data_IF_272600283233
#
_entry.id   IF_272600283233
#
_cell.length_a   1.000
_cell.length_b   1.000
_cell.length_c   1.000
_cell.angle_alpha   90.00
_cell.angle_beta   90.00
_cell.angle_gamma   90.00
#
_symmetry.space_group_name_H-M   'P 1'
#
loop_
_entity.id
_entity.type
_entity.pdbx_description
1 polymer ?
#
# COMPACT_ATOMS: atom_id res chain seq x y z
N UNK A 1 35.30 19.32 53.29
CA UNK A 1 35.62 18.66 51.81
C UNK A 1 34.46 17.67 51.00
N UNK A 2 34.25 16.92 52.12
CA UNK A 2 33.35 15.63 51.74
C UNK A 2 31.90 16.00 51.10
N UNK A 3 31.44 17.00 52.09
CA UNK A 3 29.77 17.37 51.91
C UNK A 3 29.98 17.76 50.15
N UNK A 4 30.86 18.70 50.09
CA UNK A 4 31.05 19.19 48.42
C UNK A 4 30.73 18.23 47.49
N UNK A 5 31.51 16.68 47.96
CA UNK A 5 31.63 15.81 46.87
C UNK A 5 30.30 14.96 46.55
N UNK A 6 29.14 15.02 47.68
CA UNK A 6 27.91 14.31 47.88
C UNK A 6 27.35 15.10 46.98
N UNK A 7 27.17 16.71 47.33
CA UNK A 7 26.37 17.33 46.74
C UNK A 7 26.63 17.50 45.01
N UNK A 8 27.58 17.41 44.90
CA UNK A 8 27.88 17.27 43.00
C UNK A 8 27.34 15.68 42.41
N UNK A 9 27.77 14.61 43.44
CA UNK A 9 26.85 13.40 42.87
C UNK A 9 25.42 13.14 42.71
N UNK A 10 25.19 14.04 43.73
CA UNK A 10 23.36 14.28 43.28
C UNK A 10 22.87 15.01 42.66
N UNK A 11 23.55 16.17 42.21
CA UNK A 11 22.95 17.08 41.26
C UNK A 11 23.12 16.48 39.99
N UNK A 12 24.58 15.64 39.59
CA UNK A 12 25.56 14.99 38.97
C UNK A 12 23.83 13.63 38.39
N UNK A 13 23.39 12.92 39.48
CA UNK A 13 22.43 12.28 39.29
C UNK A 13 21.23 12.66 38.72
N UNK A 14 20.67 13.62 39.66
CA UNK A 14 19.66 14.68 39.26
C UNK A 14 19.36 15.12 37.52
N UNK A 15 20.25 15.40 37.71
CA UNK A 15 21.03 16.37 36.10
C UNK A 15 20.70 14.73 34.97
N UNK A 16 21.53 14.01 35.23
CA UNK A 16 21.07 12.46 34.28
C UNK A 16 19.70 11.50 34.37
N UNK A 17 19.32 11.92 35.73
CA UNK A 17 17.75 11.29 36.21
C UNK A 17 16.83 12.44 34.85
N UNK A 18 17.21 14.03 35.31
CA UNK A 18 16.31 14.60 34.44
C UNK A 18 16.60 14.80 32.80
N UNK A 19 17.86 14.33 32.35
CA UNK A 19 18.44 13.72 31.00
C UNK A 19 17.56 12.25 30.21
N UNK A 20 17.14 11.94 31.41
CA UNK A 20 16.99 10.43 30.92
C UNK A 20 15.01 10.19 31.48
N UNK A 21 15.13 11.64 31.78
CA UNK A 21 13.20 11.95 32.02
C UNK A 21 13.20 12.64 30.73
N UNK A 22 13.83 13.49 30.85
CA UNK A 22 13.40 14.39 29.02
C UNK A 22 13.92 13.20 28.02
N UNK A 23 14.25 12.29 27.88
CA UNK A 23 14.53 11.48 26.77
C UNK A 23 13.37 10.43 26.69
N UNK A 24 12.39 10.64 27.27
CA UNK A 24 11.24 9.95 27.20
C UNK A 24 10.24 10.51 26.97
N UNK A 25 10.25 12.17 26.55
CA UNK A 25 8.98 12.38 26.07
C UNK A 25 9.19 13.41 24.67
N UNK A 26 10.24 12.47 24.13
CA UNK A 26 9.84 12.93 22.56
C UNK A 26 8.52 12.35 21.87
N UNK A 27 7.67 13.19 22.05
CA UNK A 27 6.29 13.09 21.52
C UNK A 27 6.65 12.75 20.25
N UNK A 28 6.21 11.27 19.77
CA UNK A 28 5.54 10.91 18.20
C UNK A 28 5.24 11.85 17.82
N UNK A 29 5.86 12.77 16.80
CA UNK A 29 4.44 13.64 15.93
C UNK A 29 4.24 12.92 14.66
N UNK A 30 3.45 12.66 15.00
CA UNK A 30 3.12 12.51 13.36
C UNK A 30 2.89 13.03 12.14
N UNK A 31 3.90 12.44 11.51
CA UNK A 31 3.60 13.96 9.78
C UNK A 31 2.73 13.36 9.48
N UNK A 32 1.72 14.67 8.66
CA UNK A 32 1.31 14.93 7.62
C UNK A 32 1.78 14.49 6.68
N UNK A 33 1.27 13.90 6.08
CA UNK A 33 1.83 13.37 4.23
C UNK A 33 1.18 13.99 3.50
N UNK A 34 1.12 14.50 2.23
CA UNK A 34 0.51 14.57 0.74
C UNK A 34 1.23 14.31 -0.34
N UNK A 35 0.73 13.30 -0.83
CA UNK A 35 2.06 12.38 -2.11
C UNK A 35 1.04 12.66 -3.06
N UNK A 36 1.48 13.52 -4.03
CA UNK A 36 0.85 12.80 -5.53
C UNK A 36 1.73 11.39 -6.30
N UNK A 37 0.49 10.47 -6.78
CA UNK A 37 0.96 9.15 -7.35
C UNK A 37 0.67 9.44 -9.00
N UNK A 38 1.33 8.92 -9.39
CA UNK A 38 1.19 8.72 -11.28
C UNK A 38 1.65 6.97 -11.33
N UNK A 39 0.84 6.72 -11.87
CA UNK A 39 0.88 5.15 -12.01
C UNK A 39 0.47 4.87 -13.82
N UNK A 40 2.25 4.67 -14.20
CA UNK A 40 2.35 4.00 -15.83
C UNK A 40 2.06 2.91 -16.06
N UNK A 41 1.08 2.81 -16.95
CA UNK A 41 0.88 1.36 -17.46
C UNK A 41 1.62 1.16 -18.63
N UNK A 42 2.20 -0.30 -18.52
CA UNK A 42 3.77 -0.28 -19.74
C UNK A 42 3.00 -1.55 -20.96
N UNK A 43 1.71 -2.57 -20.25
CA UNK A 43 0.95 -3.15 -20.81
C UNK A 43 -0.68 -3.36 -20.85
N UNK A 44 -0.96 -3.68 -21.66
CA UNK A 44 -2.55 -3.58 -21.66
C UNK A 44 -3.81 -3.87 -19.93
N UNK A 45 -4.01 -3.17 -19.69
CA UNK A 45 -4.50 -3.05 -17.92
C UNK A 45 -6.13 -3.60 -18.36
N UNK A 46 -6.34 -4.69 -17.70
CA UNK A 46 -7.81 -4.76 -17.44
C UNK A 46 -7.64 -4.67 -15.76
N UNK A 47 -9.39 -3.57 -15.26
CA UNK A 47 -9.78 -3.64 -13.98
C UNK A 47 -10.80 -4.03 -14.26
N UNK A 48 -11.41 -5.35 -13.65
CA UNK A 48 -12.43 -6.35 -13.45
C UNK A 48 -13.25 -5.81 -12.37
N UNK A 49 -14.33 -4.86 -12.90
CA UNK A 49 -15.27 -4.55 -11.68
C UNK A 49 -16.21 -5.41 -11.36
N UNK A 50 -15.79 -7.26 -10.64
CA UNK A 50 -16.77 -7.57 -10.61
C UNK A 50 -18.25 -7.62 -10.68
N UNK A 51 -18.61 -6.55 -11.63
CA UNK A 51 -19.98 -6.66 -12.31
C UNK A 51 -20.19 -6.85 -13.59
N UNK A 52 -20.22 -8.58 -14.01
CA UNK A 52 -20.59 -8.21 -15.86
C UNK A 52 -21.69 -7.63 -16.06
N UNK A 53 -22.12 -6.26 -16.37
CA UNK A 53 -23.09 -5.82 -16.36
C UNK A 53 -22.89 -4.44 -17.60
N UNK A 54 -22.86 -4.91 -18.95
CA UNK A 54 -23.51 -3.77 -19.64
C UNK A 54 -23.09 -3.95 -21.23
N UNK A 55 -21.83 -5.21 -21.72
CA UNK A 55 -21.83 -5.23 -22.79
C UNK A 55 -22.29 -7.06 -22.83
N UNK A 56 -23.45 -7.50 -23.83
CA UNK A 56 -23.72 -8.83 -23.63
C UNK A 56 -22.62 -9.82 -24.24
N UNK A 57 -21.90 -10.28 -23.61
CA UNK A 57 -20.66 -11.58 -23.94
C UNK A 57 -19.35 -10.90 -23.76
N UNK A 58 -19.16 -10.04 -22.58
CA UNK A 58 -17.67 -9.56 -22.35
C UNK A 58 -18.26 -10.20 -20.77
N UNK A 59 -16.80 -10.65 -20.18
CA UNK A 59 -16.78 -11.51 -18.67
C UNK A 59 -15.82 -10.31 -17.74
N UNK A 60 -15.51 -9.45 -18.71
CA UNK A 60 -14.58 -8.36 -17.39
C UNK A 60 -14.32 -7.06 -18.03
N UNK A 61 -14.83 -6.33 -18.01
CA UNK A 61 -15.19 -4.74 -17.97
C UNK A 61 -13.94 -3.90 -17.47
N UNK A 62 -13.63 -2.98 -18.46
CA UNK A 62 -12.77 -2.43 -17.18
C UNK A 62 -13.13 -1.11 -16.57
N UNK A 63 -12.80 -1.04 -15.65
CA UNK A 63 -13.66 0.44 -14.35
C UNK A 63 -13.30 1.53 -15.14
N UNK A 64 -14.36 2.50 -15.49
CA UNK A 64 -14.96 3.60 -15.85
C UNK A 64 -15.60 4.59 -14.56
N UNK A 65 -15.12 5.59 -14.40
CA UNK A 65 -16.01 7.05 -13.88
C UNK A 65 -17.10 7.08 -14.73
N UNK A 66 -18.02 8.43 -13.77
CA UNK A 66 -18.84 8.97 -14.65
C UNK A 66 -19.15 9.27 -15.99
N UNK A 67 -17.79 10.13 -16.09
CA UNK A 67 -17.30 10.95 -17.32
C UNK A 67 -16.81 9.92 -18.53
N UNK A 68 -16.64 8.73 -17.94
CA UNK A 68 -16.19 7.73 -18.84
C UNK A 68 -14.25 7.24 -18.59
N UNK A 69 -13.62 8.43 -18.25
CA UNK A 69 -11.99 8.05 -17.38
C UNK A 69 -12.01 6.50 -16.88
N UNK A 70 -10.89 5.92 -17.24
CA UNK A 70 -10.84 4.93 -16.88
C UNK A 70 -10.02 4.71 -15.14
N UNK A 71 -10.55 4.36 -14.30
CA UNK A 71 -10.51 4.20 -13.23
C UNK A 71 -9.95 3.15 -12.67
N UNK A 72 -8.80 3.29 -11.68
CA UNK A 72 -8.67 2.29 -10.82
C UNK A 72 -8.75 2.59 -9.21
N UNK A 73 -9.93 1.82 -8.41
CA UNK A 73 -10.71 1.76 -7.44
C UNK A 73 -9.11 2.08 -6.31
N UNK A 74 -9.46 2.88 -5.21
CA UNK A 74 -8.29 3.40 -4.39
C UNK A 74 -8.53 1.82 -3.29
N UNK A 75 -9.74 1.30 -3.34
CA UNK A 75 -9.41 0.11 -1.92
C UNK A 75 -8.79 -0.99 -3.27
N UNK A 76 -8.24 -1.24 -4.52
CA UNK A 76 -7.22 -1.84 -4.99
C UNK A 76 -5.99 -1.55 -4.95
N UNK A 77 -6.20 -0.37 -5.41
CA UNK A 77 -4.64 -0.01 -4.87
C UNK A 77 -3.99 -0.35 -3.61
N UNK A 78 -4.98 0.79 -2.59
CA UNK A 78 -4.49 0.33 -1.17
C UNK A 78 -4.36 -1.38 -0.68
N UNK A 79 -5.00 -2.14 -1.32
CA UNK A 79 -5.11 -3.75 -1.25
C UNK A 79 -3.72 -4.29 -1.44
N UNK A 80 -3.25 -3.59 -3.09
CA UNK A 80 -2.11 -3.88 -3.52
C UNK A 80 -1.15 -3.25 -2.68
N UNK A 81 -1.17 -2.10 -2.41
CA UNK A 81 0.40 -1.68 -1.66
C UNK A 81 0.46 -2.29 -0.34
N UNK A 82 -0.98 -2.52 0.52
CA UNK A 82 -1.13 -3.17 1.93
C UNK A 82 -0.28 -4.55 1.88
N UNK A 83 -0.53 -5.31 0.48
CA UNK A 83 0.09 -6.73 0.37
C UNK A 83 1.28 -6.56 0.40
N UNK A 84 2.31 -5.32 -0.78
CA UNK A 84 3.32 -5.12 -0.70
C UNK A 84 4.33 -4.55 0.33
N UNK A 85 3.62 -4.34 1.75
CA UNK A 85 4.15 -3.40 2.61
C UNK A 85 4.19 -4.94 3.75
N UNK A 86 3.17 -5.72 4.03
CA UNK A 86 3.20 -7.16 4.62
C UNK A 86 4.18 -7.94 4.11
N UNK A 87 4.41 -8.23 2.39
CA UNK A 87 5.34 -8.66 2.27
C UNK A 87 7.09 -8.25 2.61
N UNK A 88 6.78 -6.94 2.67
CA UNK A 88 8.45 -6.70 2.75
C UNK A 88 8.99 -7.20 4.72
N UNK A 89 7.65 -6.18 5.27
CA UNK A 89 7.65 -6.76 7.13
C UNK A 89 8.07 -8.58 6.74
N UNK A 90 6.99 -8.59 6.48
CA UNK A 90 6.68 -10.23 6.76
C UNK A 90 8.38 -11.11 6.66
N UNK A 91 8.80 -10.46 5.15
CA UNK A 91 10.84 -11.10 5.31
C UNK A 91 11.85 -10.77 6.33
N UNK A 92 10.76 -9.81 6.22
CA UNK A 92 12.14 -9.03 7.98
C UNK A 92 11.93 -9.33 9.37
N UNK A 93 10.56 -10.97 9.37
CA UNK A 93 9.97 -11.91 10.22
C UNK A 93 9.57 -10.64 11.33
N UNK A 94 8.86 -9.18 10.41
CA UNK A 94 8.61 -8.24 11.37
C UNK A 94 6.71 -8.98 12.09
N UNK A 95 6.82 -9.28 13.58
CA UNK A 95 5.19 -9.75 13.70
C UNK A 95 4.08 -8.99 13.29
N UNK A 96 3.08 -9.68 12.42
CA UNK A 96 1.83 -9.06 11.76
C UNK A 96 0.51 -10.14 12.29
N UNK A 97 -0.73 -9.22 11.49
CA UNK A 97 -1.95 -9.99 11.63
C UNK A 97 -1.84 -10.59 10.07
N UNK A 98 -2.49 -11.35 10.56
CA UNK A 98 -3.52 -12.26 9.05
C UNK A 98 -4.54 -11.22 8.17
N UNK A 99 -4.13 -11.09 7.04
CA UNK A 99 -5.02 -10.23 6.25
C UNK A 99 -5.20 -11.16 5.11
N UNK A 100 -7.10 -11.41 4.90
CA UNK A 100 -8.02 -9.54 5.05
C UNK A 100 -9.19 -10.74 5.92
N UNK A 101 -9.24 -11.49 6.70
CA UNK A 101 -9.92 -11.97 7.89
C UNK A 101 -11.20 -10.64 8.64
N UNK A 102 -11.88 -10.51 8.06
CA UNK A 102 -12.01 -9.00 9.05
C UNK A 102 -12.57 -9.41 10.38
N UNK A 103 -13.17 -10.87 10.90
CA UNK A 103 -13.66 -10.78 12.15
C UNK A 103 -12.39 -10.85 13.36
N UNK A 104 -11.70 -11.25 12.56
CA UNK A 104 -10.05 -11.37 13.66
C UNK A 104 -8.90 -10.96 13.32
N UNK A 105 -8.78 -9.99 12.37
CA UNK A 105 -7.69 -9.04 11.92
C UNK A 105 -8.58 -7.34 12.50
N UNK A 106 -7.20 -6.70 13.53
CA UNK A 106 -6.13 -7.45 13.90
C UNK A 106 -6.32 -8.11 15.45
N UNK A 107 -5.56 -9.44 15.72
CA UNK A 107 -5.95 -9.61 17.18
C UNK A 107 -5.27 -9.26 17.93
N UNK A 108 -3.98 -7.99 17.64
CA UNK A 108 -3.36 -7.37 18.54
C UNK A 108 -3.98 -6.04 19.54
N UNK A 109 -5.48 -5.85 18.34
CA UNK A 109 -6.53 -5.26 19.33
C UNK A 109 -6.52 -5.67 21.06
N UNK A 110 -6.84 -6.96 20.72
CA UNK A 110 -7.40 -7.58 22.05
C UNK A 110 -5.73 -8.17 22.98
N UNK A 111 -5.05 -8.85 22.44
CA UNK A 111 -4.21 -9.08 22.79
C UNK A 111 -3.41 -8.57 23.90
N UNK A 112 -2.77 -6.93 22.97
CA UNK A 112 -2.43 -5.97 23.36
C UNK A 112 -2.60 -4.86 24.07
N UNK A 113 -3.56 -5.34 25.09
CA UNK A 113 -5.07 -3.86 25.99
C UNK A 113 -4.27 -2.90 26.64
N UNK A 114 -2.77 -3.70 27.26
CA UNK A 114 -2.17 -2.35 28.31
C UNK A 114 -1.25 -1.62 27.57
N UNK A 115 -1.15 -1.73 26.61
CA UNK A 115 -0.27 -1.07 25.65
C UNK A 115 -0.45 0.38 25.01
N UNK A 116 -0.02 1.07 24.55
CA UNK A 116 -0.18 2.77 23.60
C UNK A 116 -0.69 2.05 22.30
N UNK A 117 -1.58 3.05 21.91
CA UNK A 117 -2.73 3.20 21.40
C UNK A 117 -1.48 2.27 20.09
N UNK A 118 0.19 2.70 19.38
CA UNK A 118 0.68 2.64 18.52
C UNK A 118 1.00 1.07 18.76
N UNK A 119 0.95 0.47 19.70
CA UNK A 119 1.71 -1.05 20.34
C UNK A 119 0.31 -2.01 20.17
N UNK A 120 -1.28 -1.17 20.49
CA UNK A 120 -2.05 -2.26 20.31
C UNK A 120 -2.12 -2.79 18.75
N UNK A 121 -1.98 -2.28 17.56
CA UNK A 121 -1.98 -3.19 16.43
C UNK A 121 -0.61 -3.30 15.96
N UNK A 122 -0.49 -4.13 14.78
CA UNK A 122 0.45 -4.17 14.07
C UNK A 122 0.92 -3.18 13.35
N UNK A 123 1.94 -2.93 12.80
CA UNK A 123 3.04 -1.84 12.17
C UNK A 123 1.83 -1.67 10.39
N UNK A 124 1.58 -2.46 9.67
CA UNK A 124 0.59 -2.62 8.52
C UNK A 124 -0.59 -2.09 9.16
N UNK A 125 -1.68 -2.46 9.99
CA UNK A 125 -2.84 -2.04 10.61
C UNK A 125 -2.92 -0.64 11.19
N UNK A 126 -1.59 -0.18 11.40
CA UNK A 126 -1.26 1.19 12.06
C UNK A 126 -1.22 2.61 10.68
N UNK A 127 -0.87 1.11 9.45
CA UNK A 127 -0.98 2.31 8.22
C UNK A 127 -2.00 2.60 7.36
N UNK A 128 -3.06 0.91 7.71
CA UNK A 128 -3.90 0.80 6.36
C UNK A 128 -5.30 0.62 6.77
N UNK A 129 -5.10 0.70 8.31
CA UNK A 129 -6.53 0.62 9.03
C UNK A 129 -6.73 -1.21 9.34
N UNK A 130 -7.95 -1.37 10.07
CA UNK A 130 -8.27 -2.82 10.94
C UNK A 130 -9.80 -2.50 10.51
N UNK A 131 -10.49 -3.26 11.14
CA UNK A 131 -12.14 -3.64 11.04
C UNK A 131 -12.37 -2.81 12.79
N UNK A 132 -10.95 -2.30 13.69
CA UNK A 132 -11.17 -2.39 14.82
C UNK A 132 -10.44 -0.67 14.97
N UNK A 133 -9.94 -0.71 13.99
CA UNK A 133 -9.31 1.24 13.79
C UNK A 133 -9.38 1.71 12.07
N UNK A 134 -9.67 3.29 12.22
CA UNK A 134 -9.44 3.44 10.55
C UNK A 134 -8.40 3.80 10.07
N UNK A 135 -8.28 4.07 9.19
CA UNK A 135 -7.12 4.13 8.25
C UNK A 135 -6.30 5.61 8.63
N UNK A 136 -5.36 5.51 9.00
CA UNK A 136 -4.73 7.23 8.89
C UNK A 136 -4.48 7.91 7.73
N UNK A 137 -4.18 6.78 6.79
CA UNK A 137 -4.09 6.55 5.41
C UNK A 137 -5.01 7.37 4.58
N UNK A 138 -5.39 8.40 4.04
CA UNK A 138 -6.82 7.74 3.11
C UNK A 138 -6.26 7.76 1.10
N UNK A 139 -6.46 6.97 -0.06
CA UNK A 139 -6.21 6.63 -0.77
C UNK A 139 -7.19 7.82 -1.53
N UNK A 140 -6.84 8.23 -3.14
CA UNK A 140 -7.45 8.45 -4.04
C UNK A 140 -8.07 7.62 -5.19
N UNK A 141 -9.41 7.37 -5.83
CA UNK A 141 -9.30 6.56 -6.76
C UNK A 141 -8.06 7.30 -7.74
N UNK A 142 -7.53 6.59 -8.55
CA UNK A 142 -6.26 6.89 -9.78
C UNK A 142 -7.30 7.02 -11.15
N UNK A 143 -7.07 8.21 -11.46
CA UNK A 143 -7.73 8.52 -13.15
C UNK A 143 -6.72 8.68 -13.98
N UNK A 144 -7.12 7.74 -14.91
CA UNK A 144 -5.98 8.17 -16.37
C UNK A 144 -7.53 9.04 -17.12
N UNK A 145 -7.29 10.23 -17.16
CA UNK A 145 -7.80 11.40 -18.05
C UNK A 145 -7.70 11.02 -19.45
N UNK A 146 -8.37 11.81 -20.43
CA UNK A 146 -8.14 11.40 -22.06
C UNK A 146 -6.78 11.92 -22.20
N UNK A 147 -6.52 13.03 -22.30
CA UNK A 147 -5.40 13.70 -21.85
C UNK A 147 -4.11 13.17 -21.75
N UNK A 148 -4.40 11.97 -21.08
CA UNK A 148 -3.17 10.82 -20.50
C UNK A 148 -3.15 9.76 -21.22
N UNK A 149 -4.08 9.58 -22.67
CA UNK A 149 -3.91 8.62 -23.07
C UNK A 149 -4.63 8.62 -24.47
N UNK A 150 -3.76 8.88 -25.79
CA UNK A 150 -3.92 8.30 -27.31
C UNK A 150 -5.36 7.43 -27.29
N UNK A 151 -6.41 7.46 -28.02
CA UNK A 151 -7.15 6.64 -28.01
C UNK A 151 -7.93 5.76 -27.23
N UNK A 152 -9.00 6.61 -26.42
CA UNK A 152 -9.92 5.77 -25.14
C UNK A 152 -10.46 4.52 -25.62
N UNK A 153 -9.92 4.17 -26.72
CA UNK A 153 -10.38 2.45 -27.04
C UNK A 153 -10.05 1.50 -26.15
N UNK A 154 -11.13 0.74 -25.54
CA UNK A 154 -10.58 -0.47 -25.15
C UNK A 154 -10.62 -1.15 -26.41
N UNK A 155 -9.69 -2.90 -25.62
CA UNK A 155 -9.90 -4.18 -26.83
C UNK A 155 -10.16 -5.11 -26.06
N UNK A 156 -11.44 -6.36 -26.73
CA UNK A 156 -11.73 -7.34 -26.56
C UNK A 156 -10.51 -8.17 -26.63
N UNK A 157 -10.31 -9.17 -25.48
CA UNK A 157 -9.62 -10.26 -25.98
C UNK A 157 -10.09 -11.60 -25.58
N UNK A 158 -10.03 -12.51 -26.71
CA UNK A 158 -9.94 -13.63 -26.10
C UNK A 158 -9.43 -14.83 -25.33
N UNK A 159 -10.30 -15.22 -24.52
CA UNK A 159 -9.48 -16.24 -23.70
C UNK A 159 -10.01 -17.78 -23.36
N UNK A 160 -9.39 -18.93 -23.67
CA UNK A 160 -9.43 -20.22 -23.66
C UNK A 160 -9.01 -20.93 -22.31
N UNK A 161 -9.80 -21.85 -21.47
CA UNK A 161 -9.62 -22.66 -20.73
C UNK A 161 -8.99 -23.87 -21.14
N UNK A 162 -7.69 -24.33 -21.02
CA UNK A 162 -7.23 -25.59 -21.60
C UNK A 162 -7.42 -26.67 -20.48
N UNK A 163 -7.84 -28.15 -20.23
CA UNK A 163 -7.76 -28.92 -19.52
C UNK A 163 -6.25 -29.43 -19.52
N UNK A 164 -5.93 -29.23 -18.25
CA UNK A 164 -4.63 -29.61 -18.08
C UNK A 164 -4.61 -31.49 -17.74
N UNK A 165 -5.80 -31.92 -17.75
CA UNK A 165 -5.77 -33.41 -17.63
C UNK A 165 -6.77 -34.14 -19.14
N UNK A 166 -6.69 -33.51 -20.01
CA UNK A 166 -7.36 -33.45 -21.27
C UNK A 166 -6.71 -33.33 -22.30
N UNK A 167 -5.91 -32.42 -21.96
CA UNK A 167 -5.20 -31.64 -23.14
C UNK A 167 -5.69 -30.82 -24.25
N UNK A 168 -7.43 -30.84 -24.00
CA UNK A 168 -8.18 -30.05 -24.92
C UNK A 168 -8.38 -28.58 -24.24
N UNK A 169 -9.25 -27.86 -24.90
CA UNK A 169 -9.78 -26.77 -24.24
C UNK A 169 -11.50 -26.93 -23.88
N UNK A 170 -11.62 -26.62 -22.81
CA UNK A 170 -12.53 -27.18 -22.35
C UNK A 170 -14.07 -26.39 -22.68
N UNK A 171 -14.86 -27.58 -23.46
CA UNK A 171 -15.99 -26.48 -24.13
C UNK A 171 -16.50 -25.68 -23.05
N UNK A 172 -17.57 -24.77 -23.73
CA UNK A 172 -18.00 -23.60 -22.62
C UNK A 172 -16.89 -22.94 -21.97
N UNK A 173 -16.09 -22.41 -22.44
CA UNK A 173 -14.70 -21.89 -21.56
C UNK A 173 -14.35 -20.90 -22.05
N UNK A 174 -14.28 -20.65 -22.95
CA UNK A 174 -14.11 -19.12 -24.25
C UNK A 174 -14.75 -17.91 -23.25
N UNK A 175 -13.69 -16.98 -23.11
CA UNK A 175 -14.20 -15.66 -21.79
C UNK A 175 -13.67 -14.38 -22.65
N UNK A 176 -14.27 -13.36 -22.57
CA UNK A 176 -13.54 -12.19 -23.11
C UNK A 176 -13.30 -10.97 -22.06
N UNK A 177 -12.28 -10.54 -22.07
CA UNK A 177 -11.35 -9.89 -21.36
C UNK A 177 -11.72 -8.46 -22.04
N UNK A 178 -12.02 -7.08 -21.57
CA UNK A 178 -12.12 -5.90 -21.96
C UNK A 178 -10.44 -5.14 -21.38
N UNK A 179 -9.47 -4.92 -22.10
CA UNK A 179 -8.24 -3.93 -21.91
C UNK A 179 -8.07 -2.86 -22.75
N UNK A 180 -7.70 -2.01 -21.97
CA UNK A 180 -6.65 -0.81 -22.40
C UNK A 180 -5.96 -1.22 -23.09
N UNK A 181 -5.89 -0.65 -24.48
CA UNK A 181 -4.82 -0.91 -25.86
C UNK A 181 -3.64 -0.88 -24.80
N UNK A 182 -2.87 -2.19 -26.04
CA UNK A 182 -1.40 -2.48 -25.19
C UNK A 182 -0.18 -1.45 -25.37
N UNK A 183 -0.53 -0.25 -26.82
CA UNK A 183 0.40 0.69 -26.46
C UNK A 183 0.03 1.76 -26.14
N UNK A 184 -0.89 1.82 -25.67
CA UNK A 184 -1.53 3.33 -25.19
C UNK A 184 -0.59 3.88 -23.90
N UNK A 185 0.20 3.19 -23.21
CA UNK A 185 0.64 2.88 -21.73
C UNK A 185 -0.32 4.55 -21.26
N UNK A 186 -1.49 4.31 -20.73
CA UNK A 186 -1.74 5.18 -19.79
C UNK A 186 -1.38 5.65 -18.64
N UNK A 187 -1.85 6.73 -18.02
CA UNK A 187 -1.27 7.23 -16.70
C UNK A 187 -2.31 7.58 -15.72
N UNK A 188 -2.17 7.07 -14.86
CA UNK A 188 -3.54 7.27 -13.94
C UNK A 188 -3.12 7.70 -12.68
N UNK A 189 -3.33 9.03 -12.11
CA UNK A 189 -3.30 9.75 -11.25
C UNK A 189 -4.17 9.89 -10.04
N UNK A 190 -3.43 9.99 -8.75
CA UNK A 190 -3.98 10.26 -7.90
C UNK A 190 -3.41 10.99 -6.31
N UNK A 191 -3.76 10.65 -5.26
CA UNK A 191 -3.30 10.84 -3.81
C UNK A 191 -3.32 10.27 -2.69
N UNK A 192 -2.52 10.10 -2.16
CA UNK A 192 -2.38 9.78 -0.92
C UNK A 192 -1.61 10.70 0.57
N UNK A 193 -2.61 11.52 1.20
CA UNK A 193 -3.16 11.57 2.40
C UNK A 193 -2.94 11.49 3.57
N UNK A 194 -2.51 11.48 4.27
CA UNK A 194 -2.85 11.26 5.86
C UNK A 194 -1.71 11.49 6.80
N UNK A 195 -1.95 10.86 8.03
CA UNK A 195 -0.74 11.25 9.07
C UNK A 195 0.34 9.65 9.23
N UNK A 196 1.22 9.89 9.40
CA UNK A 196 2.37 8.69 9.59
C UNK A 196 3.15 8.98 10.65
N UNK A 197 3.46 7.59 11.22
CA UNK A 197 4.00 7.79 13.01
C UNK A 197 5.42 8.50 12.92
N UNK A 198 6.37 7.81 11.79
CA UNK A 198 7.47 8.05 11.61
C UNK A 198 8.47 7.41 10.23
N UNK A 199 9.43 8.37 10.11
CA UNK A 199 10.39 7.57 9.33
C UNK A 199 9.95 6.28 8.63
N UNK A 200 10.23 5.33 9.35
CA UNK A 200 10.12 3.42 9.81
C UNK A 200 8.49 3.48 8.48
N UNK A 201 7.47 3.96 8.98
CA UNK A 201 6.09 4.07 8.12
C UNK A 201 6.64 5.00 6.96
N UNK A 202 7.04 5.54 7.02
CA UNK A 202 7.24 6.37 5.73
C UNK A 202 8.33 6.10 4.00
N UNK A 203 9.28 4.86 4.88
CA UNK A 203 9.89 4.21 4.40
C UNK A 203 9.36 3.34 3.87
N UNK A 204 8.54 2.22 4.71
CA UNK A 204 7.86 1.40 4.29
C UNK A 204 6.85 1.77 3.35
N UNK A 205 6.22 2.95 3.34
CA UNK A 205 5.13 3.46 2.45
C UNK A 205 5.76 3.54 0.90
N UNK A 206 6.89 4.09 0.84
CA UNK A 206 7.74 4.56 -0.37
C UNK A 206 8.40 3.08 -1.02
N UNK A 207 9.02 2.12 -0.33
CA UNK A 207 9.11 0.65 -0.48
C UNK A 207 7.97 0.12 -1.16
N UNK A 208 6.96 0.23 -0.67
CA UNK A 208 5.50 -0.88 -0.68
C UNK A 208 5.02 -0.20 -1.92
N UNK A 209 4.61 0.93 -2.72
CA UNK A 209 5.25 1.77 -3.73
C UNK A 209 5.90 1.30 -4.96
N UNK A 210 6.89 1.44 -4.79
CA UNK A 210 8.06 1.17 -5.78
C UNK A 210 7.61 -0.69 -5.95
N UNK A 211 7.53 -1.38 -5.16
CA UNK A 211 7.35 -2.74 -5.21
C UNK A 211 6.47 -3.25 -5.29
N UNK A 212 5.22 -2.03 -6.37
CA UNK A 212 3.49 -2.78 -7.60
C UNK A 212 4.33 -2.56 -8.95
N UNK A 213 4.86 -3.50 -9.45
CA UNK A 213 4.78 -3.76 -10.51
C UNK A 213 3.74 -4.33 -11.22
N UNK A 214 2.58 -4.75 -11.00
CA UNK A 214 1.49 -5.47 -11.47
C UNK A 214 0.22 -5.15 -10.85
N UNK A 215 -0.83 -4.53 -11.45
CA UNK A 215 -2.15 -4.15 -11.10
C UNK A 215 -3.27 -4.53 -12.03
N UNK A 216 -4.41 -4.84 -11.62
CA UNK A 216 -5.88 -5.44 -12.45
C UNK A 216 -5.48 -7.00 -12.52
N UNK A 217 -6.59 -7.38 -13.42
CA UNK A 217 -6.71 -8.79 -13.53
C UNK A 217 -5.84 -9.62 -14.53
N UNK A 218 -5.92 -10.58 -14.35
CA UNK A 218 -4.61 -11.35 -16.13
C UNK A 218 -3.55 -10.87 -15.80
N UNK A 219 -2.90 -10.91 -14.47
CA UNK A 219 -1.39 -10.69 -14.01
C UNK A 219 -0.16 -11.92 -14.23
N UNK A 220 -0.89 -13.26 -14.67
CA UNK A 220 -0.21 -14.36 -15.26
C UNK A 220 -0.33 -14.77 -16.43
N UNK A 221 -1.05 -13.65 -17.27
CA UNK A 221 -1.01 -13.69 -18.80
C UNK A 221 -0.24 -12.35 -19.13
N UNK A 222 0.69 -11.74 -18.05
CA UNK A 222 1.03 -10.51 -18.95
C UNK A 222 0.69 -9.07 -18.77
N UNK A 223 -0.39 -9.31 -18.44
CA UNK A 223 -1.24 -8.00 -18.33
C UNK A 223 -1.12 -6.84 -16.92
N UNK A 224 -1.24 -5.83 -17.28
CA UNK A 224 -1.13 -4.47 -16.17
C UNK A 224 0.20 -4.97 -15.52
N UNK A 225 1.60 -4.95 -15.79
CA UNK A 225 2.58 -4.11 -15.72
C UNK A 225 2.59 -2.74 -15.55
N UNK A 226 3.22 -2.26 -15.21
CA UNK A 226 2.81 -0.50 -14.43
C UNK A 226 3.96 -0.49 -13.57
N UNK A 227 4.65 0.94 -13.29
CA UNK A 227 5.43 1.55 -12.73
C UNK A 227 5.13 2.97 -11.99
N UNK A 228 5.26 2.98 -11.04
CA UNK A 228 4.75 3.89 -9.68
C UNK A 228 5.48 4.98 -9.62
N UNK A 229 5.31 6.47 -10.27
CA UNK A 229 5.86 7.22 -9.44
C UNK A 229 5.41 8.10 -8.27
N UNK A 230 5.76 8.98 -7.64
CA UNK A 230 5.74 9.79 -6.40
C UNK A 230 5.98 11.19 -6.25
N UNK A 231 5.35 12.14 -5.76
CA UNK A 231 5.94 13.71 -5.56
C UNK A 231 5.20 14.02 -4.48
N UNK A 232 5.83 14.85 -3.89
CA UNK A 232 7.17 14.68 -3.40
C UNK A 232 8.01 13.77 -2.36
N UNK A 233 8.61 13.35 -3.19
CA UNK A 233 9.75 12.38 -2.08
C UNK A 233 10.43 12.94 -0.83
N UNK A 234 9.69 12.69 0.15
CA UNK A 234 10.72 13.48 1.89
C UNK A 234 11.83 12.52 1.91
N UNK A 235 11.91 11.29 1.69
CA UNK A 235 12.97 11.09 1.89
C UNK A 235 13.81 10.21 0.69
N UNK A 236 15.79 10.62 1.47
CA UNK A 236 16.59 10.35 0.15
C UNK A 236 17.02 8.47 0.54
N UNK A 237 17.26 8.07 -0.30
CA UNK A 237 17.83 6.46 -0.68
C UNK A 237 18.40 5.73 0.76
N UNK A 238 19.30 6.71 0.94
CA UNK A 238 19.88 6.51 2.15
C UNK A 238 19.06 6.50 3.55
N UNK A 239 18.38 7.40 3.69
CA UNK A 239 17.10 7.70 5.16
C UNK A 239 16.30 6.66 4.88
N UNK A 240 15.79 5.39 3.82
CA UNK A 240 14.73 4.83 3.70
C UNK A 240 15.70 3.14 4.37
N UNK A 241 17.03 3.35 3.65
CA UNK A 241 18.05 2.34 4.39
C UNK A 241 17.97 2.27 5.57
N UNK A 242 18.46 3.06 6.34
CA UNK A 242 18.70 3.69 7.70
C UNK A 242 17.19 3.16 8.59
N UNK A 243 16.08 4.15 7.97
CA UNK A 243 14.88 4.01 8.63
C UNK A 243 14.41 2.53 8.64
N UNK A 244 14.96 1.96 7.60
CA UNK A 244 14.09 0.06 7.63
C UNK A 244 15.11 -0.31 8.29
N UNK A 245 16.44 -0.52 8.49
CA UNK A 245 17.32 -0.95 9.79
C UNK A 245 16.55 -1.19 10.81
N UNK A 246 15.99 0.04 11.02
CA UNK A 246 15.54 0.07 12.84
C UNK A 246 14.26 -0.56 12.74
N UNK A 247 13.71 -1.41 11.91
CA UNK A 247 12.80 -2.20 12.38
C UNK A 247 13.51 -3.77 12.80
N UNK A 248 14.55 -3.82 12.66
CA UNK A 248 15.00 -5.29 12.89
C UNK A 248 15.85 -4.77 14.58
N UNK A 249 15.47 -3.55 15.03
CA UNK A 249 16.67 -3.49 16.48
C UNK A 249 15.47 -3.45 17.47
N UNK A 250 14.31 -3.65 17.52
CA UNK A 250 13.38 -3.93 18.38
C UNK A 250 12.31 -4.86 18.77
#
# INVERSE_FOLDING_TARGET
MAIFHLINILLSFLIFWRYMALSKNRSLQMKTINIDVSLEVNTALCIGSGVSTSKLGIDKLTMKDKDGNLIIPASTFKGRLRSRCERILGAMKIELCQSPNADNMCPHYFLKKDKNEKERYCPICNMFGSPWRESPLLFEDLVCKESDYEGFNTEIRSGTAISRRRGVVDEQKLFFTETSLSNAHPVFKGKIRGKINDDKELALLYLGLNEIQLIGSGKTSGLGWCKVCIEPKCLTTDQIAEAMRGWKNE
#
